data_IF_360945824695
#
_entry.id   IF_360945824695
#
_cell.length_a   1.000
_cell.length_b   1.000
_cell.length_c   1.000
_cell.angle_alpha   90.00
_cell.angle_beta   90.00
_cell.angle_gamma   90.00
#
_symmetry.space_group_name_H-M   'P 1'
#
loop_
_entity.id
_entity.type
_entity.pdbx_description
1 polymer ?
#
# COMPACT_ATOMS: atom_id res chain seq x y z
N UNK A 1 18.98 20.38 -9.49
CA UNK A 1 18.46 19.12 -8.41
C UNK A 1 17.01 19.66 -8.50
N UNK A 2 16.26 18.92 -9.21
CA UNK A 2 14.65 19.02 -8.90
C UNK A 2 14.00 17.90 -7.44
N UNK A 3 13.33 18.32 -6.75
CA UNK A 3 12.57 17.59 -6.03
C UNK A 3 11.96 16.68 -6.82
N UNK A 4 11.05 15.90 -5.40
CA UNK A 4 10.17 15.03 -6.65
C UNK A 4 9.52 15.26 -7.50
N UNK A 5 9.16 14.70 -8.68
CA UNK A 5 8.28 14.87 -9.49
C UNK A 5 7.16 14.05 -9.37
N UNK A 6 6.19 14.43 -10.13
CA UNK A 6 4.91 13.46 -10.12
C UNK A 6 5.31 12.46 -10.97
N UNK A 7 5.69 13.12 -12.76
CA UNK A 7 6.29 12.12 -13.03
C UNK A 7 7.59 11.21 -12.93
N UNK A 8 8.39 11.56 -12.32
CA UNK A 8 9.15 10.67 -10.81
C UNK A 8 8.33 9.70 -10.77
N UNK A 9 7.78 10.12 -9.55
CA UNK A 9 6.43 9.02 -8.54
C UNK A 9 5.83 8.35 -9.75
N UNK A 10 5.09 8.34 -10.40
CA UNK A 10 4.31 7.78 -11.01
C UNK A 10 5.41 6.87 -12.34
N UNK A 11 6.67 6.93 -12.48
CA UNK A 11 7.68 6.38 -13.08
C UNK A 11 8.09 5.45 -12.13
N UNK A 12 8.24 5.54 -11.06
CA UNK A 12 8.61 5.11 -9.86
C UNK A 12 7.86 3.93 -9.39
N UNK A 13 6.22 4.03 -9.61
CA UNK A 13 5.66 3.62 -9.04
C UNK A 13 4.95 2.43 -10.46
N UNK A 14 5.70 2.75 -11.47
CA UNK A 14 4.72 1.91 -12.84
C UNK A 14 6.59 1.17 -12.75
N UNK A 15 7.40 1.45 -12.39
CA UNK A 15 8.78 0.69 -12.48
C UNK A 15 8.90 -0.73 -11.79
N UNK A 16 8.99 -1.73 -13.05
CA UNK A 16 8.63 -3.12 -12.63
C UNK A 16 9.95 -3.64 -11.60
N UNK A 17 11.17 -3.00 -11.62
CA UNK A 17 12.30 -3.23 -10.58
C UNK A 17 11.56 -3.48 -9.45
N UNK A 18 11.02 -1.80 -8.87
CA UNK A 18 10.72 -1.40 -7.76
C UNK A 18 9.56 -2.09 -7.33
N UNK A 19 8.80 -2.37 -8.16
CA UNK A 19 7.55 -3.19 -7.99
C UNK A 19 7.81 -4.50 -7.63
N UNK A 20 8.86 -5.62 -8.53
CA UNK A 20 9.54 -6.70 -7.93
C UNK A 20 10.15 -6.80 -6.93
N UNK A 21 10.69 -5.80 -6.50
CA UNK A 21 11.47 -5.51 -4.91
C UNK A 21 10.21 -5.89 -3.54
N UNK A 22 9.37 -4.56 -4.15
CA UNK A 22 8.32 -5.08 -2.61
C UNK A 22 7.90 -6.14 -2.74
N UNK A 23 7.40 -7.04 -3.66
CA UNK A 23 7.13 -8.28 -3.80
C UNK A 23 8.06 -9.25 -2.98
N UNK A 24 8.95 -9.25 -3.37
CA UNK A 24 9.63 -10.13 -3.29
C UNK A 24 10.42 -9.58 -1.55
N UNK A 25 9.79 -8.60 -0.86
CA UNK A 25 10.08 -7.97 0.39
C UNK A 25 8.52 -8.50 1.13
N UNK A 26 7.77 -8.64 0.67
CA UNK A 26 6.58 -8.59 1.61
C UNK A 26 6.36 -10.36 1.45
N UNK A 27 6.95 -11.22 0.53
CA UNK A 27 6.77 -12.64 0.50
C UNK A 27 7.38 -13.54 2.06
N UNK A 28 8.70 -12.67 1.86
CA UNK A 28 9.78 -13.37 3.19
C UNK A 28 9.11 -12.63 4.41
N UNK A 29 8.61 -11.74 4.78
CA UNK A 29 7.89 -11.28 6.02
C UNK A 29 6.89 -11.80 6.01
N UNK A 30 6.16 -12.39 5.06
CA UNK A 30 4.47 -13.17 4.94
C UNK A 30 5.42 -14.48 5.13
N UNK A 31 6.35 -15.34 5.15
CA UNK A 31 7.27 -16.46 5.65
C UNK A 31 7.40 -16.01 6.99
N UNK A 32 7.75 -15.06 7.59
CA UNK A 32 8.29 -14.95 9.34
C UNK A 32 6.85 -14.81 9.86
N UNK A 33 5.93 -14.07 9.36
CA UNK A 33 4.64 -13.47 9.93
C UNK A 33 4.10 -15.13 10.22
N UNK A 34 4.16 -16.25 8.79
CA UNK A 34 3.88 -17.62 9.05
C UNK A 34 4.34 -18.33 10.19
N UNK A 35 5.47 -18.20 10.37
CA UNK A 35 6.56 -18.60 11.26
C UNK A 35 5.59 -17.98 12.64
N UNK A 36 5.40 -17.27 13.13
CA UNK A 36 5.07 -16.16 14.42
C UNK A 36 3.38 -15.83 14.52
N UNK A 37 2.90 -16.38 14.22
CA UNK A 37 1.59 -16.32 14.20
C UNK A 37 0.66 -17.26 13.44
N UNK A 38 -0.22 -18.05 14.41
CA UNK A 38 -0.99 -19.19 14.41
C UNK A 38 -1.63 -19.52 13.17
N UNK A 39 -2.20 -18.18 12.68
CA UNK A 39 -3.09 -17.82 11.37
C UNK A 39 -2.16 -17.10 10.22
N UNK A 40 -1.29 -17.03 10.59
CA UNK A 40 -0.12 -16.85 9.48
C UNK A 40 -0.41 -15.19 9.45
N UNK A 41 0.05 -13.91 8.60
CA UNK A 41 -0.35 -12.53 8.12
C UNK A 41 -1.33 -12.57 7.46
N UNK A 42 -1.94 -11.27 7.46
CA UNK A 42 -2.91 -10.67 6.75
C UNK A 42 -2.32 -9.11 5.98
N UNK A 43 -1.70 -9.50 4.50
CA UNK A 43 -1.85 -8.28 3.86
C UNK A 43 -2.72 -6.90 3.79
N UNK A 44 -1.94 -5.67 3.83
CA UNK A 44 -2.83 -4.61 4.07
C UNK A 44 -1.83 -3.15 2.82
N UNK A 45 -2.69 -2.73 1.97
CA UNK A 45 -1.53 -2.16 1.13
C UNK A 45 -1.96 -2.18 0.03
N UNK A 46 -0.52 -1.36 -1.05
CA UNK A 46 0.68 -1.12 -1.09
C UNK A 46 -0.13 0.45 -0.41
N UNK A 47 1.02 1.30 0.53
CA UNK A 47 0.90 2.63 1.22
C UNK A 47 1.93 3.24 0.25
N UNK A 48 1.85 4.31 -0.13
CA UNK A 48 2.90 5.51 -0.38
C UNK A 48 3.63 6.22 0.67
N UNK A 49 4.79 6.03 1.20
CA UNK A 49 5.06 6.59 2.08
C UNK A 49 6.10 7.90 2.36
N UNK A 50 5.76 9.10 2.15
CA UNK A 50 6.54 10.44 2.04
C UNK A 50 7.33 10.53 3.39
N UNK A 51 9.02 10.67 3.00
CA UNK A 51 9.77 11.00 3.97
C UNK A 51 10.33 12.73 3.05
N UNK A 52 11.29 12.87 4.25
CA UNK A 52 11.31 14.20 3.88
C UNK A 52 12.49 14.60 2.45
N UNK A 53 13.20 13.35 1.83
CA UNK A 53 14.19 13.03 1.09
C UNK A 53 13.52 12.09 -0.20
N UNK A 54 12.89 11.17 0.39
CA UNK A 54 12.37 10.14 -0.43
C UNK A 54 10.60 9.54 -0.44
N UNK A 55 10.18 8.92 -1.16
CA UNK A 55 9.02 8.10 -0.97
C UNK A 55 9.61 6.92 -1.12
N UNK A 56 8.93 5.83 -0.40
CA UNK A 56 9.11 4.21 -0.67
C UNK A 56 7.32 3.86 -0.37
N UNK A 57 7.02 2.58 -1.65
CA UNK A 57 5.64 2.03 -1.40
C UNK A 57 6.15 1.15 -0.14
N UNK A 58 5.35 0.88 0.47
CA UNK A 58 5.24 -0.27 1.58
C UNK A 58 3.59 -1.05 2.22
N UNK A 59 4.12 -2.22 2.19
CA UNK A 59 3.01 -2.77 2.90
C UNK A 59 2.94 -3.36 4.34
N UNK A 60 1.39 -3.73 4.90
CA UNK A 60 1.31 -3.57 6.50
C UNK A 60 1.29 -5.15 6.44
N UNK A 61 1.75 -5.88 7.14
CA UNK A 61 1.52 -7.55 7.82
C UNK A 61 1.00 -7.07 9.01
N UNK A 62 -0.02 -7.82 9.05
CA UNK A 62 -0.78 -7.96 10.50
C UNK A 62 -1.17 -9.50 11.00
N UNK A 63 -1.21 -9.97 11.83
CA UNK A 63 -1.22 -11.15 12.36
C UNK A 63 -1.48 -11.34 14.30
N UNK A 64 -2.23 -12.40 14.69
CA UNK A 64 -2.28 -12.21 15.68
C UNK A 64 -1.57 -13.71 16.72
N UNK A 65 -0.33 -13.21 17.46
CA UNK A 65 0.21 -14.56 18.62
C UNK A 65 0.20 -14.09 20.04
N UNK A 66 0.36 -15.14 20.48
CA UNK A 66 0.36 -15.81 21.81
C UNK A 66 2.27 -16.11 22.56
N UNK A 67 3.02 -15.67 21.38
CA UNK A 67 4.11 -16.14 22.28
C UNK A 67 4.55 -15.21 22.80
N UNK A 68 6.10 -15.35 23.49
CA UNK A 68 6.69 -14.63 24.56
C UNK A 68 7.39 -13.64 23.96
N UNK A 69 7.63 -12.22 23.59
CA UNK A 69 8.57 -11.06 23.17
C UNK A 69 9.66 -11.65 23.00
N UNK A 70 10.22 -12.50 23.93
CA UNK A 70 11.95 -12.76 23.77
C UNK A 70 11.75 -14.05 22.61
N UNK A 71 11.16 -14.57 22.08
CA UNK A 71 10.70 -15.41 21.08
C UNK A 71 9.95 -14.78 19.49
N UNK A 72 9.34 -13.98 19.42
CA UNK A 72 9.18 -13.17 18.91
C UNK A 72 10.40 -12.43 18.13
N UNK A 73 11.31 -11.61 18.76
CA UNK A 73 12.20 -11.02 18.75
C UNK A 73 13.41 -12.33 18.04
N UNK A 74 13.80 -12.87 18.80
CA UNK A 74 14.12 -13.96 17.95
C UNK A 74 14.25 -14.63 17.13
N UNK A 75 13.07 -14.84 16.64
CA UNK A 75 11.98 -15.69 14.86
C UNK A 75 12.11 -14.50 14.39
N UNK A 76 12.26 -13.48 14.23
CA UNK A 76 11.97 -11.94 13.26
C UNK A 76 13.29 -11.80 13.17
N UNK A 77 14.79 -11.74 13.77
CA UNK A 77 15.81 -11.62 13.58
C UNK A 77 16.72 -12.10 12.43
N UNK A 78 16.79 -10.83 11.44
CA UNK A 78 16.33 -9.65 11.37
C UNK A 78 15.42 -9.74 9.93
N UNK A 79 14.62 -8.24 9.82
CA UNK A 79 13.87 -8.17 8.36
C UNK A 79 14.55 -7.81 7.27
N UNK A 80 14.08 -8.68 6.30
CA UNK A 80 14.40 -9.51 5.04
C UNK A 80 14.55 -7.89 4.11
N UNK A 81 14.04 -6.61 4.83
CA UNK A 81 14.53 -5.58 3.74
C UNK A 81 15.60 -4.80 4.56
N UNK A 82 16.27 -5.24 5.19
CA UNK A 82 17.99 -4.99 5.91
C UNK A 82 18.73 -6.16 6.01
N UNK A 83 18.49 -7.40 5.02
CA UNK A 83 19.27 -8.49 5.66
C UNK A 83 19.11 -9.20 3.49
N UNK A 84 17.99 -9.31 3.38
CA UNK A 84 18.01 -10.72 2.26
C UNK A 84 17.00 -11.60 1.97
N UNK A 85 16.86 -12.49 1.31
CA UNK A 85 16.50 -13.52 0.94
C UNK A 85 16.90 -14.78 0.18
N UNK A 86 17.26 -15.90 0.39
CA UNK A 86 16.64 -16.49 1.35
C UNK A 86 17.28 -15.94 2.75
N UNK A 87 16.74 -15.37 4.27
CA UNK A 87 17.73 -15.22 5.28
C UNK A 87 18.89 -15.56 5.66
N UNK A 88 18.98 -16.77 5.99
CA UNK A 88 19.89 -17.75 6.53
C UNK A 88 20.98 -17.47 5.12
N UNK A 89 20.77 -17.98 3.97
CA UNK A 89 21.82 -17.36 3.02
C UNK A 89 22.27 -16.06 2.49
N UNK A 90 21.10 -15.12 2.59
CA UNK A 90 21.86 -13.62 2.54
C UNK A 90 22.54 -13.31 4.28
N UNK A 91 22.91 -13.51 4.95
CA UNK A 91 23.57 -13.65 6.46
C UNK A 91 24.78 -14.30 5.67
N UNK A 92 25.03 -15.39 4.90
CA UNK A 92 25.91 -15.70 4.67
C UNK A 92 26.49 -15.04 3.54
N UNK A 93 25.70 -14.23 2.37
CA UNK A 93 26.31 -13.39 1.40
C UNK A 93 27.13 -12.22 2.25
N UNK A 94 26.12 -11.80 3.12
CA UNK A 94 26.50 -10.23 3.95
C UNK A 94 28.24 -10.90 4.59
N UNK A 95 28.06 -11.84 4.88
CA UNK A 95 29.47 -12.14 5.78
C UNK A 95 30.37 -12.47 4.57
N UNK A 96 30.46 -12.74 3.65
CA UNK A 96 31.35 -12.84 2.25
C UNK A 96 31.65 -11.15 1.93
N UNK A 97 30.63 -10.54 1.78
CA UNK A 97 31.43 -9.33 0.88
C UNK A 97 31.57 -8.30 1.99
N UNK A 98 31.03 -7.74 2.98
CA UNK A 98 30.81 -7.11 4.42
C UNK A 98 32.43 -7.11 5.14
N UNK A 99 33.55 -6.33 4.77
CA UNK A 99 35.03 -6.54 5.62
C UNK A 99 34.69 -6.27 7.08
N UNK A 100 33.75 -5.88 7.58
CA UNK A 100 33.71 -5.98 9.45
C UNK A 100 32.10 -6.29 9.46
N UNK A 101 31.81 -6.47 10.65
CA UNK A 101 30.43 -6.26 11.31
C UNK A 101 29.93 -5.15 11.91
N UNK A 102 28.28 -5.20 11.15
CA UNK A 102 27.13 -4.50 11.16
C UNK A 102 27.51 -3.58 12.76
N UNK A 103 27.65 -4.20 14.09
CA UNK A 103 27.41 -3.43 15.21
C UNK A 103 25.87 -3.60 15.07
N UNK A 104 24.68 -2.27 15.48
CA UNK A 104 23.42 -2.41 15.49
C UNK A 104 23.12 -2.17 14.31
N UNK A 105 23.57 -1.51 13.22
CA UNK A 105 23.31 -1.66 11.88
C UNK A 105 21.91 -2.82 11.49
N UNK A 106 21.39 -2.80 11.29
CA UNK A 106 19.65 -3.69 10.64
C UNK A 106 19.76 -4.12 12.00
N UNK A 107 19.60 -3.76 13.22
CA UNK A 107 19.48 -4.62 14.44
C UNK A 107 17.86 -4.24 14.66
N UNK A 108 18.06 -4.09 15.99
CA UNK A 108 16.27 -3.76 16.55
C UNK A 108 16.71 -3.10 17.69
N UNK A 109 15.57 -1.83 17.70
CA UNK A 109 15.56 -0.88 19.08
C UNK A 109 13.84 -1.61 19.55
N UNK A 110 13.95 -2.08 20.50
CA UNK A 110 12.88 -2.61 21.24
C UNK A 110 12.25 -1.85 22.75
N UNK A 111 11.00 -1.66 22.73
CA UNK A 111 10.77 -1.25 23.80
C UNK A 111 9.27 -1.77 24.13
N UNK A 112 9.81 -3.10 25.34
CA UNK A 112 9.32 -4.07 25.88
C UNK A 112 8.51 -3.83 27.04
N UNK A 113 7.12 -3.87 27.76
CA UNK A 113 5.91 -3.07 28.45
C UNK A 113 5.12 -3.66 28.64
N UNK A 114 3.91 -3.61 29.24
CA UNK A 114 2.56 -3.76 29.37
C UNK A 114 1.45 -2.59 29.60
N UNK A 115 0.57 -2.77 28.87
CA UNK A 115 -0.23 -1.98 28.99
C UNK A 115 -1.17 -1.91 30.26
N UNK A 116 -2.06 -1.18 30.30
CA UNK A 116 -3.27 -0.59 31.29
C UNK A 116 -3.43 -2.11 32.03
N UNK A 117 -4.09 -2.93 30.70
CA UNK A 117 -4.83 -3.87 31.71
C UNK A 117 -3.69 -5.27 31.89
N UNK A 118 -2.29 -5.32 31.78
CA UNK A 118 -1.11 -6.03 32.04
C UNK A 118 -0.90 -6.94 31.12
N UNK A 119 -1.13 -7.21 29.68
CA UNK A 119 -0.72 -7.04 28.47
C UNK A 119 0.92 -7.30 28.23
N UNK A 120 1.23 -8.05 27.63
CA UNK A 120 2.61 -7.56 26.84
C UNK A 120 2.67 -6.49 26.22
N UNK A 121 3.42 -5.85 25.81
CA UNK A 121 3.45 -4.82 24.55
C UNK A 121 5.00 -4.71 24.24
N UNK A 122 5.11 -5.03 22.95
CA UNK A 122 6.34 -4.61 22.09
C UNK A 122 6.24 -3.43 20.79
N UNK A 123 6.70 -2.83 20.92
CA UNK A 123 6.83 -1.71 19.95
C UNK A 123 8.52 -1.54 19.07
N UNK A 124 9.06 -1.91 18.65
CA UNK A 124 10.08 -1.95 17.86
C UNK A 124 10.64 -1.19 16.46
N UNK A 125 11.66 -0.58 16.11
CA UNK A 125 12.09 -0.52 15.01
C UNK A 125 13.34 -0.86 14.63
N UNK A 126 13.63 -1.06 13.24
CA UNK A 126 14.85 -1.48 12.44
C UNK A 126 15.56 -0.33 12.71
N UNK A 127 16.92 -0.59 13.26
CA UNK A 127 18.04 0.24 13.22
C UNK A 127 18.55 0.61 11.99
N UNK A 128 17.91 1.57 11.00
CA UNK A 128 18.16 2.06 10.00
C UNK A 128 18.58 3.93 9.98
N UNK A 129 18.97 4.21 9.07
CA UNK A 129 19.21 6.03 9.56
C UNK A 129 19.49 6.38 10.59
N UNK A 130 19.95 5.56 11.48
CA UNK A 130 20.74 5.64 12.59
C UNK A 130 22.17 6.30 12.71
N UNK A 131 22.82 6.55 13.61
CA UNK A 131 23.88 6.90 14.29
C UNK A 131 24.77 6.44 14.74
N UNK A 132 25.63 5.48 14.90
CA UNK A 132 26.03 4.81 16.54
C UNK A 132 27.46 5.75 16.85
N UNK A 133 27.41 6.22 17.78
CA UNK A 133 28.27 7.58 18.44
C UNK A 133 28.92 6.39 19.78
N UNK A 134 30.43 6.44 19.37
CA UNK A 134 31.06 5.66 20.96
C UNK A 134 31.25 6.90 21.81
N UNK A 135 32.06 6.14 22.62
CA UNK A 135 32.20 7.30 23.63
C UNK A 135 33.43 8.00 23.74
N UNK A 136 34.46 8.05 22.84
CA UNK A 136 35.54 8.68 21.74
C UNK A 136 34.53 9.32 20.80
N UNK A 137 33.77 9.36 20.49
CA UNK A 137 33.45 10.38 19.46
C UNK A 137 33.42 10.13 18.01
N UNK A 138 33.76 8.78 17.78
CA UNK A 138 33.28 7.90 16.66
C UNK A 138 31.96 7.95 15.95
N UNK A 139 31.46 8.46 14.99
CA UNK A 139 30.29 7.85 13.55
C UNK A 139 30.37 7.05 13.81
N UNK A 140 29.78 6.19 13.52
CA UNK A 140 29.27 5.39 12.23
C UNK A 140 27.80 5.18 11.99
N UNK A 141 27.58 5.19 10.53
CA UNK A 141 26.38 5.52 9.75
C UNK A 141 26.51 4.31 9.07
N UNK A 142 25.33 3.22 9.44
CA UNK A 142 25.19 2.19 8.31
C UNK A 142 24.34 2.62 7.42
N UNK A 143 24.37 2.52 6.21
CA UNK A 143 23.80 2.72 5.20
C UNK A 143 23.81 1.40 3.94
N UNK A 144 22.76 1.00 2.86
CA UNK A 144 22.93 0.26 2.12
C UNK A 144 21.43 -0.09 1.22
N UNK A 145 21.34 -1.05 0.20
CA UNK A 145 20.30 -0.89 -0.69
C UNK A 145 20.02 -2.46 -0.87
N UNK A 146 18.57 -2.68 -1.29
CA UNK A 146 18.63 -4.16 -1.90
C UNK A 146 19.03 -4.12 -3.03
N UNK A 147 19.70 -5.34 -3.37
CA UNK A 147 20.11 -5.74 -4.62
C UNK A 147 19.08 -6.81 -4.96
N UNK A 148 19.02 -6.61 -6.33
CA UNK A 148 17.88 -7.71 -7.18
C UNK A 148 18.64 -7.81 -8.24
N UNK A 149 18.37 -8.91 -9.27
CA UNK A 149 19.33 -9.09 -10.72
C UNK A 149 19.27 -7.90 -11.81
N UNK A 150 18.39 -6.89 -11.54
CA UNK A 150 18.09 -5.82 -12.29
C UNK A 150 19.00 -4.78 -11.68
N UNK A 151 19.49 -5.05 -10.53
CA UNK A 151 20.18 -3.73 -9.97
C UNK A 151 21.31 -2.96 -10.59
N UNK A 152 21.14 -1.64 -10.84
CA UNK A 152 22.61 -0.74 -11.68
C UNK A 152 23.15 -0.48 -10.07
N UNK A 153 24.39 -0.66 -10.61
CA UNK A 153 25.79 -0.57 -9.05
C UNK A 153 25.67 1.14 -8.83
N UNK A 154 25.36 1.98 -9.88
CA UNK A 154 25.45 3.46 -10.07
C UNK A 154 24.25 3.87 -8.92
N UNK A 155 22.86 3.39 -9.33
CA UNK A 155 21.99 3.74 -8.87
C UNK A 155 21.86 3.21 -7.78
N UNK A 156 22.29 2.03 -7.06
CA UNK A 156 21.93 1.61 -5.89
C UNK A 156 23.58 2.48 -4.66
N UNK A 157 24.21 2.70 -5.03
CA UNK A 157 25.75 3.62 -5.21
C UNK A 157 24.78 5.14 -4.69
N UNK A 158 24.03 5.71 -5.89
CA UNK A 158 23.60 6.85 -5.41
C UNK A 158 22.21 6.85 -4.36
N UNK A 159 21.53 5.89 -4.52
CA UNK A 159 20.45 5.59 -3.37
C UNK A 159 20.97 5.40 -1.85
N UNK A 160 22.02 4.56 -1.56
CA UNK A 160 22.71 4.94 0.00
C UNK A 160 23.27 6.31 0.14
N UNK A 161 23.67 6.88 -0.67
CA UNK A 161 23.71 8.37 -0.19
C UNK A 161 22.56 9.00 -0.47
N UNK A 162 21.39 9.10 -0.59
CA UNK A 162 20.63 9.89 -0.27
C UNK A 162 19.96 9.13 0.33
N UNK A 163 19.95 7.89 1.45
CA UNK A 163 19.09 7.26 2.42
C UNK A 163 20.01 8.06 3.18
N UNK A 164 21.43 8.05 2.92
CA UNK A 164 22.45 8.80 4.52
C UNK A 164 22.18 10.18 4.48
N UNK A 165 21.97 10.87 3.60
CA UNK A 165 21.74 12.37 3.21
C UNK A 165 21.05 12.99 4.42
N UNK A 166 19.75 12.59 4.58
CA UNK A 166 19.03 13.00 5.96
C UNK A 166 19.68 12.96 7.44
N UNK A 167 20.07 12.39 7.67
CA UNK A 167 21.29 11.62 9.09
C UNK A 167 22.16 12.56 9.01
N UNK A 168 23.06 12.72 7.49
CA UNK A 168 23.94 13.34 7.49
C UNK A 168 23.25 15.56 7.44
N UNK A 169 22.43 15.60 6.79
CA UNK A 169 21.79 17.23 7.00
C UNK A 169 21.63 17.63 8.54
N UNK A 170 21.55 16.80 9.48
CA UNK A 170 21.13 16.53 11.00
C UNK A 170 22.45 17.01 11.71
N UNK A 171 23.42 16.63 10.83
CA UNK A 171 25.01 16.77 11.57
C UNK A 171 25.87 17.87 10.42
N UNK A 172 25.09 18.73 10.35
CA UNK A 172 25.47 20.51 9.52
C UNK A 172 25.52 20.35 8.21
N UNK A 173 25.11 19.17 7.19
CA UNK A 173 25.33 19.68 5.62
C UNK A 173 23.96 20.60 5.30
N UNK A 174 24.34 21.35 4.38
CA UNK A 174 22.81 22.65 4.20
C UNK A 174 21.68 21.76 3.83
N UNK A 175 20.59 21.92 4.13
CA UNK A 175 18.96 21.76 4.10
C UNK A 175 18.29 22.52 2.46
N UNK A 176 18.20 21.41 1.41
CA UNK A 176 17.61 22.20 0.27
C UNK A 176 16.39 23.18 0.62
N UNK A 177 16.22 23.53 -0.33
CA UNK A 177 14.61 24.33 -0.85
C UNK A 177 13.34 23.77 -0.92
N UNK A 178 12.50 24.36 -0.44
CA UNK A 178 10.97 23.55 -0.15
C UNK A 178 10.12 24.03 -1.10
N UNK A 179 9.42 23.75 -2.03
CA UNK A 179 7.65 24.24 -2.73
C UNK A 179 6.67 24.42 -2.56
N UNK A 180 6.31 23.39 -1.59
CA UNK A 180 5.06 23.34 -1.14
C UNK A 180 3.89 24.14 -1.28
N UNK A 181 4.50 25.30 -0.37
CA UNK A 181 3.48 26.47 -0.62
C UNK A 181 3.57 27.34 -1.64
N UNK A 182 4.50 26.87 -2.44
CA UNK A 182 4.42 27.72 -4.24
C UNK A 182 3.21 28.00 -4.85
N UNK A 183 3.05 29.07 -5.26
CA UNK A 183 1.62 29.31 -5.79
C UNK A 183 1.46 28.05 -6.94
N UNK A 184 2.67 28.69 -7.55
CA UNK A 184 1.87 27.69 -8.80
C UNK A 184 2.30 26.39 -8.47
N UNK A 185 2.56 25.82 -7.90
CA UNK A 185 2.55 24.22 -7.29
C UNK A 185 0.75 24.11 -6.53
N UNK A 186 0.53 24.70 -6.04
CA UNK A 186 -0.64 25.07 -5.57
C UNK A 186 -2.04 24.60 -6.53
N UNK A 187 -1.79 25.39 -7.70
CA UNK A 187 -2.33 25.98 -8.47
C UNK A 187 -2.46 24.91 -9.58
N UNK A 188 -1.24 24.00 -9.84
CA UNK A 188 -1.72 22.70 -10.31
C UNK A 188 -2.13 21.50 -9.71
N UNK A 189 -1.73 21.48 -8.21
CA UNK A 189 -2.46 20.34 -7.73
C UNK A 189 -4.20 21.24 -7.63
N UNK A 190 -5.15 21.86 -7.53
CA UNK A 190 -5.93 22.28 -7.47
C UNK A 190 -6.48 21.76 -8.72
N UNK A 191 -5.35 22.16 -9.85
CA UNK A 191 -5.91 21.75 -11.20
C UNK A 191 -6.44 20.30 -11.58
N UNK A 192 -5.93 19.27 -10.91
CA UNK A 192 -6.23 18.25 -11.49
C UNK A 192 -7.48 17.69 -10.70
N UNK A 193 -8.03 18.71 -9.67
CA UNK A 193 -9.81 18.52 -9.16
C UNK A 193 -10.60 19.02 -10.39
N UNK A 194 -9.84 19.36 -11.48
CA UNK A 194 -11.05 19.78 -12.49
C UNK A 194 -11.62 19.19 -13.56
N UNK A 195 -11.24 17.45 -13.21
CA UNK A 195 -11.34 15.96 -14.38
C UNK A 195 -12.29 15.43 -13.39
N UNK A 196 -12.12 15.28 -12.17
CA UNK A 196 -12.63 14.50 -11.21
C UNK A 196 -14.26 14.95 -10.97
N UNK A 197 -15.07 14.04 -10.74
CA UNK A 197 -16.31 14.13 -10.56
C UNK A 197 -16.45 14.69 -9.45
N UNK A 198 -17.68 16.33 -9.59
CA UNK A 198 -18.03 17.04 -8.18
C UNK A 198 -18.28 16.14 -6.78
N UNK A 199 -18.87 15.10 -7.14
CA UNK A 199 -19.40 14.20 -6.31
C UNK A 199 -18.51 13.68 -5.22
N UNK A 200 -17.29 13.59 -5.57
CA UNK A 200 -16.20 12.75 -4.93
C UNK A 200 -15.16 13.88 -4.18
N UNK A 201 -15.56 14.93 -4.82
CA UNK A 201 -14.86 16.28 -4.08
C UNK A 201 -15.28 17.14 -2.90
N UNK A 202 -16.73 17.35 -3.35
CA UNK A 202 -17.44 18.09 -2.24
C UNK A 202 -17.77 17.48 -1.09
N UNK A 203 -17.45 18.35 0.18
CA UNK A 203 -18.17 17.81 1.67
C UNK A 203 -19.92 16.41 1.47
N UNK A 204 -19.72 15.67 2.66
CA UNK A 204 -21.10 15.03 2.25
C UNK A 204 -22.08 16.16 2.33
N UNK A 205 -23.06 16.74 1.44
CA UNK A 205 -23.85 17.46 2.41
C UNK A 205 -24.91 16.18 2.68
N UNK A 206 -25.58 16.32 3.82
CA UNK A 206 -26.61 15.66 4.76
C UNK A 206 -27.82 16.24 3.83
N UNK A 207 -28.09 17.13 2.56
CA UNK A 207 -29.24 17.86 2.76
C UNK A 207 -30.36 17.76 1.03
N UNK A 208 -28.88 17.86 0.25
CA UNK A 208 -29.65 17.35 -1.22
C UNK A 208 -30.39 16.35 -1.33
N UNK A 209 -30.80 15.68 -0.61
CA UNK A 209 -32.34 14.63 -0.35
C UNK A 209 -33.40 15.55 -1.01
N UNK A 210 -32.94 16.62 -2.86
CA UNK A 210 -34.26 16.90 -2.94
C UNK A 210 -35.00 15.67 -3.90
N UNK A 211 -36.20 15.61 -3.94
CA UNK A 211 -37.17 14.20 -4.89
C UNK A 211 -36.84 14.57 -6.14
N UNK A 212 -35.65 14.08 -6.82
CA UNK A 212 -35.52 13.70 -8.04
C UNK A 212 -36.09 12.88 -8.51
N UNK A 213 -36.34 12.23 -10.02
CA UNK A 213 -37.27 11.42 -10.57
C UNK A 213 -37.35 10.20 -10.30
N UNK A 214 -36.18 9.86 -9.54
CA UNK A 214 -35.41 8.23 -9.29
C UNK A 214 -35.92 8.32 -7.88
N UNK A 215 -36.16 9.37 -6.89
CA UNK A 215 -36.04 9.21 -5.57
C UNK A 215 -36.94 8.03 -4.98
N UNK A 216 -36.48 7.05 -4.29
CA UNK A 216 -37.93 6.18 -3.62
C UNK A 216 -38.04 5.12 -4.21
N UNK A 217 -37.47 4.64 -6.13
CA UNK A 217 -37.36 3.81 -6.83
C UNK A 217 -36.08 2.61 -5.92
N UNK A 218 -36.31 1.18 -6.31
CA UNK A 218 -35.09 0.39 -6.29
C UNK A 218 -35.00 0.02 -7.56
N UNK A 219 -33.49 -0.51 -7.52
CA UNK A 219 -32.33 -0.61 -8.10
C UNK A 219 -31.53 -1.57 -7.89
N UNK A 220 -31.51 -2.78 -8.64
CA UNK A 220 -30.67 -3.51 -8.53
C UNK A 220 -29.46 -3.59 -9.00
N UNK A 221 -28.00 -3.54 -9.02
CA UNK A 221 -27.03 -3.07 -9.57
C UNK A 221 -26.36 -4.94 -9.00
N UNK A 222 -25.95 -5.04 -10.52
CA UNK A 222 -24.89 -6.48 -10.52
C UNK A 222 -24.04 -6.17 -10.65
N UNK A 223 -22.97 -6.81 -9.38
CA UNK A 223 -21.29 -6.92 -9.57
C UNK A 223 -20.50 -7.65 -10.30
N UNK A 224 -20.09 -7.83 -11.16
CA UNK A 224 -19.51 -8.85 -12.34
C UNK A 224 -17.74 -8.96 -11.56
N UNK A 225 -17.41 -8.49 -10.73
CA UNK A 225 -16.02 -8.52 -10.01
C UNK A 225 -15.71 -7.99 -10.41
N UNK A 226 -15.73 -6.52 -10.96
CA UNK A 226 -15.43 -4.72 -10.72
C UNK A 226 -16.15 -4.18 -9.33
N UNK A 227 -15.47 -4.11 -8.39
CA UNK A 227 -16.04 -3.01 -7.20
C UNK A 227 -16.50 -1.69 -7.34
N UNK A 228 -16.22 -1.38 -8.68
CA UNK A 228 -16.53 0.11 -9.26
C UNK A 228 -18.02 0.38 -8.99
N UNK A 229 -18.47 -1.35 -9.36
CA UNK A 229 -19.80 -1.00 -8.28
C UNK A 229 -20.46 -0.23 -7.14
N UNK A 230 -19.48 -0.18 -6.39
CA UNK A 230 -19.54 -0.48 -4.77
C UNK A 230 -19.70 1.78 -4.93
N UNK A 231 -18.70 2.50 -6.42
CA UNK A 231 -18.87 3.87 -6.50
C UNK A 231 -19.91 3.99 -7.19
N UNK A 232 -20.59 3.69 -7.92
CA UNK A 232 -21.75 3.36 -8.57
C UNK A 232 -23.40 3.75 -7.57
N UNK A 233 -23.18 2.51 -6.88
CA UNK A 233 -24.40 2.49 -5.79
C UNK A 233 -24.28 3.69 -4.82
N UNK A 234 -23.07 4.33 -4.67
CA UNK A 234 -22.82 5.35 -3.61
C UNK A 234 -23.49 6.76 -4.20
N UNK A 235 -22.99 6.76 -5.66
CA UNK A 235 -23.79 8.05 -6.54
C UNK A 235 -25.22 7.81 -6.83
N UNK A 236 -25.80 6.43 -6.46
CA UNK A 236 -26.65 6.29 -7.24
C UNK A 236 -27.72 6.50 -5.57
N UNK A 237 -27.27 6.17 -4.40
CA UNK A 237 -28.08 5.78 -3.78
C UNK A 237 -27.62 7.62 -2.84
N UNK A 238 -27.28 8.66 -3.25
CA UNK A 238 -27.13 10.17 -3.70
C UNK A 238 -28.26 10.75 -4.29
N UNK A 239 -29.04 10.21 -5.30
CA UNK A 239 -30.01 10.35 -5.81
C UNK A 239 -31.02 9.83 -5.33
N UNK A 240 -31.25 9.29 -4.25
CA UNK A 240 -32.47 9.09 -3.13
C UNK A 240 -33.09 7.71 -3.70
N UNK A 241 -31.98 6.60 -4.53
CA UNK A 241 -32.59 4.82 -4.91
C UNK A 241 -31.83 4.19 -3.89
N UNK A 242 -33.29 3.07 -3.74
CA UNK A 242 -31.98 2.10 -2.70
C UNK A 242 -31.61 1.48 -3.56
N UNK A 243 -30.25 1.25 -3.79
CA UNK A 243 -29.65 0.20 -4.46
C UNK A 243 -29.56 -1.52 -3.78
N UNK A 244 -29.63 -2.20 -3.87
CA UNK A 244 -29.26 -3.78 -3.38
C UNK A 244 -28.69 -3.75 -4.47
N UNK A 245 -27.31 -4.37 -3.79
CA UNK A 245 -25.99 -5.05 -4.80
C UNK A 245 -25.46 -6.40 -4.53
N UNK A 246 -25.67 -7.46 -5.82
CA UNK A 246 -25.33 -8.14 -5.91
C UNK A 246 -24.40 -8.94 -6.61
N UNK A 247 -23.39 -9.81 -6.39
CA UNK A 247 -22.83 -10.04 -6.98
C UNK A 247 -23.50 -11.11 -8.48
N UNK A 248 -22.95 -11.21 -9.38
CA UNK A 248 -23.47 -11.75 -10.66
C UNK A 248 -24.09 -13.79 -10.48
N UNK A 249 -23.40 -14.10 -9.12
CA UNK A 249 -23.59 -15.21 -8.87
C UNK A 249 -24.56 -15.75 -8.09
N UNK A 250 -25.33 -14.51 -7.23
CA UNK A 250 -26.34 -14.59 -6.12
C UNK A 250 -27.50 -14.89 -7.15
N UNK A 251 -28.70 -15.54 -6.60
CA UNK A 251 -29.83 -15.96 -6.51
C UNK A 251 -30.65 -13.87 -6.04
N UNK A 252 -31.54 -13.49 -7.39
CA UNK A 252 -31.87 -12.57 -7.01
C UNK A 252 -33.09 -12.57 -8.70
N UNK A 253 -34.22 -12.15 -8.08
CA UNK A 253 -35.66 -11.56 -9.44
C UNK A 253 -35.65 -10.15 -9.63
N UNK A 254 -34.91 -10.12 -10.85
CA UNK A 254 -35.08 -8.74 -11.87
C UNK A 254 -36.48 -8.28 -11.73
N UNK A 255 -37.73 -8.52 -11.31
CA UNK A 255 -38.95 -8.36 -11.63
C UNK A 255 -39.32 -7.61 -10.49
N UNK A 256 -38.47 -7.46 -9.18
CA UNK A 256 -38.76 -7.11 -7.64
C UNK A 256 -38.19 -5.39 -7.63
N UNK A 257 -37.14 -4.91 -8.93
CA UNK A 257 -36.79 -3.81 -9.00
C UNK A 257 -37.15 -2.94 -10.01
N UNK A 258 -37.56 -1.65 -9.80
CA UNK A 258 -37.61 -0.81 -10.71
C UNK A 258 -36.50 -0.68 -11.65
N UNK A 259 -35.13 -0.94 -11.46
CA UNK A 259 -33.94 -0.78 -11.88
C UNK A 259 -33.20 -1.70 -11.89
N UNK A 260 -32.51 -2.10 -13.20
CA UNK A 260 -31.44 -3.29 -13.22
C UNK A 260 -29.95 -2.54 -14.32
N UNK A 261 -29.10 -2.31 -12.99
CA UNK A 261 -27.83 -1.92 -13.58
C UNK A 261 -26.98 -3.65 -13.80
N UNK A 262 -26.27 -3.78 -14.79
CA UNK A 262 -25.48 -4.19 -15.16
C UNK A 262 -23.41 -3.44 -14.46
N UNK A 263 -23.19 -4.06 -13.30
CA UNK A 263 -21.63 -3.20 -13.15
C UNK A 263 -20.43 -3.79 -14.27
N UNK A 264 -19.82 -3.09 -14.09
CA UNK A 264 -18.67 -3.61 -14.88
C UNK A 264 -17.95 -5.02 -14.36
N UNK A 265 -17.01 -5.80 -15.00
CA UNK A 265 -16.31 -6.74 -14.84
C UNK A 265 -15.15 -7.32 -15.34
N UNK A 266 -13.74 -7.73 -15.57
CA UNK A 266 -13.26 -8.08 -15.80
C UNK A 266 -13.44 -9.37 -16.79
N UNK A 267 -12.83 -9.57 -18.06
CA UNK A 267 -12.50 -10.88 -18.91
C UNK A 267 -12.93 -10.32 -20.23
N UNK A 268 -13.33 -11.37 -21.36
CA UNK A 268 -13.47 -10.99 -22.47
C UNK A 268 -15.13 -11.13 -22.93
N UNK A 269 -15.80 -10.21 -23.37
CA UNK A 269 -17.11 -10.36 -23.09
C UNK A 269 -17.43 -11.14 -24.31
N UNK A 270 -16.56 -12.24 -25.40
CA UNK A 270 -16.88 -12.79 -26.52
C UNK A 270 -17.04 -13.92 -25.98
N UNK A 271 -16.48 -14.53 -24.17
CA UNK A 271 -16.43 -15.68 -24.00
C UNK A 271 -17.59 -16.22 -23.54
N UNK A 272 -18.29 -16.93 -23.94
CA UNK A 272 -19.90 -17.76 -23.78
C UNK A 272 -19.23 -18.53 -22.99
N UNK A 273 -18.46 -19.10 -22.10
CA UNK A 273 -18.42 -20.02 -21.02
C UNK A 273 -18.14 -19.61 -19.71
N UNK A 274 -17.75 -18.60 -19.50
CA UNK A 274 -17.67 -17.62 -18.09
C UNK A 274 -19.37 -17.30 -18.18
N UNK A 275 -19.42 -17.68 -16.80
CA UNK A 275 -20.54 -17.33 -15.70
C UNK A 275 -21.05 -15.75 -15.19
N UNK A 276 -19.93 -15.01 -15.92
CA UNK A 276 -20.20 -13.80 -15.88
C UNK A 276 -20.81 -13.27 -17.22
N UNK A 277 -20.27 -13.35 -17.92
CA UNK A 277 -20.17 -13.42 -19.58
C UNK A 277 -21.61 -13.76 -19.73
N UNK A 278 -21.81 -15.16 -19.33
CA UNK A 278 -22.92 -15.61 -19.48
C UNK A 278 -24.63 -14.85 -18.87
N UNK A 279 -24.22 -14.32 -17.97
CA UNK A 279 -25.22 -13.30 -17.22
C UNK A 279 -25.37 -12.15 -18.13
N UNK A 280 -24.68 -11.72 -18.47
CA UNK A 280 -24.90 -10.46 -19.63
C UNK A 280 -25.43 -10.32 -20.82
N UNK A 281 -25.30 -11.89 -21.30
CA UNK A 281 -26.15 -12.72 -22.79
C UNK A 281 -27.43 -12.96 -22.37
N UNK A 282 -27.86 -13.23 -20.70
CA UNK A 282 -29.20 -13.77 -20.72
C UNK A 282 -29.87 -12.72 -20.31
N UNK A 283 -29.02 -11.98 -19.43
CA UNK A 283 -30.06 -11.36 -18.88
C UNK A 283 -30.56 -9.87 -19.46
N UNK A 284 -29.18 -9.61 -20.48
CA UNK A 284 -29.55 -8.06 -21.10
C UNK A 284 -31.01 -8.19 -21.76
N UNK A 285 -31.24 -9.23 -22.84
CA UNK A 285 -32.45 -9.88 -23.34
C UNK A 285 -33.55 -9.71 -22.85
N UNK A 286 -33.69 -9.75 -21.69
CA UNK A 286 -35.20 -9.92 -20.87
C UNK A 286 -35.57 -8.91 -20.62
N UNK A 287 -34.34 -8.12 -20.32
CA UNK A 287 -34.39 -6.68 -19.47
C UNK A 287 -34.63 -5.40 -20.84
N UNK A 288 -34.30 -5.79 -21.91
CA UNK A 288 -34.62 -5.07 -22.84
C UNK A 288 -36.13 -5.17 -23.92
N UNK A 289 -37.12 -6.35 -23.22
CA UNK A 289 -37.81 -6.59 -23.76
C UNK A 289 -39.26 -5.88 -23.12
N UNK A 290 -39.02 -4.88 -22.11
CA UNK A 290 -40.05 -4.24 -21.22
C UNK A 290 -40.24 -2.90 -22.17
#
# INVERSE_FOLDING_TARGET
PGGPTLDGVLSFLTDRKETDELYMVVDEELKMMARICRAGGRLSGPYLKEMARLAHTEYVIRGRTDRDVREVLRETMFAPTVTGSPLENAARVISRHEPSGRGYYSGVAALVGRDAAGARTLDSSILIRTADVSADGRLRIGVGATLVRHSDPESEARETRAKASGLLAALGEPLPTRFAAHPDVRAALAARNRGIGDFWLDEPRAQDREAGALAGRRLLMVDAEDTFTAMMAHQIRSLGVAVDLRRFDEEHDPAEYDLVVMGPGPGDPREGRDGRCLLYTLTLPTILRV
#
